data_IF_915188199587
#
_entry.id   IF_915188199587
#
_cell.length_a   1.000
_cell.length_b   1.000
_cell.length_c   1.000
_cell.angle_alpha   90.00
_cell.angle_beta   90.00
_cell.angle_gamma   90.00
#
_symmetry.space_group_name_H-M   'P 1'
#
loop_
_entity.id
_entity.type
_entity.pdbx_description
1 polymer ?
#
# COMPACT_ATOMS: atom_id res chain seq x y z
N UNK A 1 28.57 -26.98 11.88
CA UNK A 1 27.50 -28.10 11.77
C UNK A 1 25.89 -27.82 12.30
N UNK A 2 24.31 -28.05 12.14
CA UNK A 2 23.81 -27.84 13.19
C UNK A 2 23.46 -28.48 14.08
N UNK A 3 23.29 -28.27 15.15
CA UNK A 3 22.86 -28.67 16.16
C UNK A 3 22.32 -30.16 16.06
N UNK A 4 22.38 -31.23 16.69
CA UNK A 4 21.65 -32.64 16.67
C UNK A 4 20.50 -32.03 17.06
N UNK A 5 19.92 -30.98 18.07
CA UNK A 5 18.38 -30.30 18.69
C UNK A 5 18.06 -29.74 17.68
N UNK A 6 18.50 -28.73 16.10
CA UNK A 6 18.43 -28.37 15.36
C UNK A 6 18.03 -29.56 13.81
N UNK A 7 18.78 -30.40 13.85
CA UNK A 7 18.36 -31.32 12.85
C UNK A 7 16.85 -32.09 13.50
N UNK A 8 17.08 -32.49 14.39
CA UNK A 8 15.60 -33.07 15.24
C UNK A 8 14.57 -32.19 14.69
N UNK A 9 14.46 -31.04 15.72
CA UNK A 9 13.23 -29.80 15.28
C UNK A 9 13.23 -29.86 14.03
N UNK A 10 13.96 -29.53 12.95
CA UNK A 10 13.30 -29.36 11.39
C UNK A 10 12.92 -30.75 10.93
N UNK A 11 13.11 -31.98 11.30
CA UNK A 11 12.89 -33.18 10.95
C UNK A 11 11.63 -33.29 11.51
N UNK A 12 11.12 -33.43 12.21
CA UNK A 12 9.46 -32.96 12.68
C UNK A 12 8.54 -32.39 12.57
N UNK A 13 8.98 -30.88 11.97
CA UNK A 13 8.12 -29.90 11.32
C UNK A 13 7.99 -29.97 9.90
N UNK A 14 8.69 -30.74 9.00
CA UNK A 14 8.44 -30.97 7.68
C UNK A 14 7.64 -32.32 7.54
N UNK A 15 7.77 -33.12 8.38
CA UNK A 15 6.70 -34.43 8.28
C UNK A 15 5.43 -34.37 8.85
N UNK A 16 5.04 -33.57 9.06
CA UNK A 16 3.99 -33.01 9.90
C UNK A 16 3.35 -31.75 9.24
N UNK A 17 2.50 -32.08 8.01
CA UNK A 17 1.79 -31.00 7.23
C UNK A 17 1.24 -30.09 8.21
N UNK A 18 0.49 -30.28 9.00
CA UNK A 18 -0.61 -29.11 9.94
C UNK A 18 0.37 -28.42 10.70
N UNK A 19 1.58 -28.39 11.16
CA UNK A 19 2.73 -27.73 12.22
C UNK A 19 3.15 -27.07 11.06
N UNK A 20 3.66 -27.43 9.72
CA UNK A 20 4.57 -26.89 8.63
C UNK A 20 3.69 -25.47 8.50
N UNK A 21 2.11 -26.14 7.76
CA UNK A 21 1.23 -25.06 6.87
C UNK A 21 0.85 -23.84 8.50
N UNK A 22 0.96 -24.44 9.50
CA UNK A 22 0.78 -23.11 10.79
C UNK A 22 1.81 -22.32 11.11
N UNK A 23 3.06 -22.63 10.89
CA UNK A 23 4.51 -21.87 10.83
C UNK A 23 4.48 -21.46 9.21
N UNK A 24 4.19 -21.55 8.52
CA UNK A 24 3.90 -21.13 7.39
C UNK A 24 3.10 -19.59 7.73
N UNK A 25 1.78 -19.96 7.89
CA UNK A 25 0.53 -18.62 8.32
C UNK A 25 1.36 -17.98 9.26
N UNK A 26 1.96 -18.54 10.38
CA UNK A 26 2.59 -17.34 11.29
C UNK A 26 3.75 -16.48 10.78
N UNK A 27 4.53 -17.19 10.01
CA UNK A 27 5.78 -16.34 9.50
C UNK A 27 5.17 -15.31 8.66
N UNK A 28 4.36 -15.72 7.60
CA UNK A 28 3.62 -14.98 6.30
C UNK A 28 2.75 -13.82 7.01
N UNK A 29 2.14 -14.37 8.08
CA UNK A 29 1.49 -13.20 8.85
C UNK A 29 2.13 -12.35 9.61
N UNK A 30 3.26 -11.82 9.73
CA UNK A 30 3.70 -11.20 10.43
C UNK A 30 4.20 -9.88 9.90
N UNK A 31 4.45 -10.42 8.21
CA UNK A 31 4.76 -8.49 7.87
C UNK A 31 3.38 -7.80 7.66
N UNK A 32 2.44 -8.39 7.36
CA UNK A 32 0.97 -7.49 7.35
C UNK A 32 0.45 -7.12 8.12
N UNK A 33 1.01 -7.64 9.83
CA UNK A 33 0.71 -7.57 11.11
C UNK A 33 1.57 -5.95 11.42
N UNK A 34 2.90 -5.90 11.01
CA UNK A 34 3.87 -5.18 11.39
C UNK A 34 3.42 -3.55 10.39
N UNK A 35 3.50 -4.30 8.81
CA UNK A 35 3.33 -2.72 8.12
C UNK A 35 2.02 -2.38 7.98
N UNK A 36 0.56 -3.41 8.04
CA UNK A 36 -0.59 -2.75 7.74
C UNK A 36 -1.32 -2.50 8.87
N UNK A 37 -1.28 -2.95 10.08
CA UNK A 37 -2.64 -2.56 11.62
C UNK A 37 -1.99 -1.45 11.57
N UNK A 38 -0.61 -0.92 11.57
CA UNK A 38 0.15 0.23 12.74
C UNK A 38 -0.39 1.14 12.17
N UNK A 39 -0.86 1.57 10.71
CA UNK A 39 -1.48 2.49 9.65
C UNK A 39 -2.92 3.14 10.44
N UNK A 40 -3.55 1.50 10.67
CA UNK A 40 -5.02 2.41 11.07
C UNK A 40 -5.18 2.92 12.20
N UNK A 41 -4.07 2.90 13.49
CA UNK A 41 -3.96 3.57 14.86
C UNK A 41 -3.43 4.41 14.67
N UNK A 42 -2.44 4.98 13.77
CA UNK A 42 -1.77 6.23 14.11
C UNK A 42 -2.45 7.60 13.30
N UNK A 43 -3.07 7.75 14.55
CA UNK A 43 -3.61 9.60 13.86
C UNK A 43 -2.66 10.47 13.12
N UNK A 44 -1.40 10.41 13.24
CA UNK A 44 -0.28 10.93 12.99
C UNK A 44 0.08 10.94 11.09
N UNK A 45 -0.49 9.45 10.40
CA UNK A 45 0.34 9.42 9.39
C UNK A 45 -0.43 10.46 8.28
N UNK A 46 -1.92 10.78 8.75
CA UNK A 46 -2.87 11.78 7.54
C UNK A 46 -3.03 12.93 8.33
N UNK A 47 -2.06 13.60 7.80
CA UNK A 47 -2.38 15.51 8.48
C UNK A 47 -3.11 16.32 7.26
N UNK A 48 -4.33 15.95 8.43
CA UNK A 48 -5.15 17.36 7.37
C UNK A 48 -5.19 18.38 6.71
N UNK A 49 -5.57 18.23 5.56
CA UNK A 49 -5.13 19.54 4.40
C UNK A 49 -6.35 20.57 4.39
N UNK A 50 -6.02 21.85 4.85
CA UNK A 50 -7.09 22.47 4.47
C UNK A 50 -7.91 22.92 3.59
N UNK A 51 -9.10 22.74 3.24
CA UNK A 51 -10.16 22.26 1.98
C UNK A 51 -9.83 21.00 1.42
N UNK A 52 -9.54 19.89 1.71
CA UNK A 52 -9.74 18.56 1.51
C UNK A 52 -11.13 18.52 1.68
N UNK A 53 -12.17 17.73 0.44
CA UNK A 53 -13.72 17.28 0.73
C UNK A 53 -13.90 15.84 0.02
N UNK A 54 -15.23 15.22 0.39
CA UNK A 54 -15.28 14.35 -0.18
C UNK A 54 -15.59 14.68 -1.90
N UNK A 55 -15.38 14.05 -2.83
CA UNK A 55 -15.66 14.18 -4.10
C UNK A 55 -17.32 14.55 -3.84
N UNK A 56 -17.57 15.86 -5.03
CA UNK A 56 -19.25 16.06 -5.48
C UNK A 56 -19.61 14.45 -6.45
N UNK A 57 -21.28 14.74 -6.44
CA UNK A 57 -21.29 13.42 -7.52
C UNK A 57 -20.98 13.50 -8.47
N UNK A 58 -21.13 14.67 -9.37
CA UNK A 58 -20.10 14.62 -10.67
C UNK A 58 -18.68 14.30 -10.92
N UNK A 59 -17.93 14.63 -10.05
CA UNK A 59 -16.27 14.58 -10.02
C UNK A 59 -16.11 12.92 -9.52
N UNK A 60 -17.24 12.34 -8.52
CA UNK A 60 -17.02 11.10 -8.20
C UNK A 60 -17.74 10.01 -9.64
N UNK A 61 -18.54 10.77 -10.38
CA UNK A 61 -18.50 9.66 -11.64
C UNK A 61 -17.67 9.98 -12.10
N UNK A 62 -16.88 11.18 -13.00
CA UNK A 62 -15.66 11.24 -13.60
C UNK A 62 -14.76 10.57 -12.87
N UNK A 63 -14.62 10.41 -12.22
CA UNK A 63 -13.47 9.23 -11.09
C UNK A 63 -13.77 7.96 -11.48
N UNK A 64 -15.02 7.25 -11.15
CA UNK A 64 -15.46 5.94 -12.07
C UNK A 64 -15.03 6.12 -13.21
N UNK A 65 -15.33 6.90 -14.26
CA UNK A 65 -14.76 6.96 -15.87
C UNK A 65 -12.82 6.47 -15.87
N UNK A 66 -12.75 7.57 -14.74
CA UNK A 66 -11.14 7.41 -14.92
C UNK A 66 -10.61 6.12 -14.78
N UNK A 67 -10.90 5.34 -13.72
CA UNK A 67 -10.96 4.21 -13.38
C UNK A 67 -11.64 3.07 -14.19
N UNK A 68 -12.07 3.38 -14.98
CA UNK A 68 -13.29 2.33 -16.33
C UNK A 68 -12.24 1.96 -17.49
N UNK A 69 -11.56 3.25 -17.87
CA UNK A 69 -10.74 3.55 -18.54
C UNK A 69 -9.55 3.49 -18.39
N UNK A 70 -9.14 2.73 -17.20
CA UNK A 70 -7.90 2.17 -17.38
C UNK A 70 -6.66 3.66 -17.35
N UNK A 71 -6.81 4.78 -16.64
CA UNK A 71 -6.04 5.83 -16.84
C UNK A 71 -4.86 6.15 -16.03
N UNK A 72 -4.70 5.56 -15.06
CA UNK A 72 -3.90 4.79 -14.12
C UNK A 72 -3.09 4.36 -14.63
N UNK A 73 -2.98 3.52 -15.53
CA UNK A 73 -2.35 2.45 -16.70
C UNK A 73 -0.99 3.26 -16.87
N UNK A 74 -1.38 4.41 -16.68
CA UNK A 74 -0.30 5.55 -17.68
C UNK A 74 0.17 6.57 -17.28
N UNK A 75 -0.98 7.10 -16.37
CA UNK A 75 -1.13 8.41 -15.29
C UNK A 75 -0.83 7.83 -14.27
N UNK A 76 0.00 9.01 -13.25
CA UNK A 76 0.46 8.56 -11.32
C UNK A 76 -0.17 9.63 -10.91
N UNK A 77 -1.25 9.83 -10.25
CA UNK A 77 -1.95 10.95 -9.24
C UNK A 77 -0.66 10.83 -7.47
N UNK A 78 0.53 10.76 -7.94
CA UNK A 78 1.85 10.61 -6.22
C UNK A 78 3.17 11.31 -7.05
N UNK A 79 3.22 12.32 -6.79
CA UNK A 79 4.04 13.36 -6.94
C UNK A 79 5.08 13.31 -5.87
N UNK A 80 6.41 12.42 -5.88
CA UNK A 80 7.59 12.30 -5.34
C UNK A 80 8.29 13.43 -4.32
N UNK A 81 8.85 12.98 -3.34
CA UNK A 81 9.62 14.61 -2.63
C UNK A 81 10.90 14.78 -3.11
N UNK A 82 11.23 14.97 -4.61
CA UNK A 82 12.15 14.89 -5.15
C UNK A 82 11.99 16.09 -5.77
N UNK A 83 13.25 17.37 -5.75
CA UNK A 83 12.92 18.68 -6.34
C UNK A 83 12.79 18.61 -7.79
N UNK A 84 13.06 17.40 -8.64
CA UNK A 84 12.53 17.66 -10.33
C UNK A 84 11.39 16.80 -10.52
N UNK A 85 10.91 16.50 -9.50
CA UNK A 85 9.30 16.00 -9.19
C UNK A 85 8.57 17.42 -9.00
N UNK A 86 8.92 18.16 -8.34
CA UNK A 86 8.28 19.20 -7.61
C UNK A 86 8.30 20.24 -8.29
N UNK A 87 9.36 20.79 -9.50
CA UNK A 87 9.47 21.65 -10.69
C UNK A 87 8.72 21.37 -11.57
N UNK A 88 8.76 19.95 -11.70
CA UNK A 88 7.55 19.85 -13.36
C UNK A 88 6.17 19.43 -12.86
N UNK A 89 5.63 18.68 -11.83
CA UNK A 89 4.26 18.76 -11.45
C UNK A 89 3.81 19.48 -10.22
N UNK A 90 4.32 20.78 -9.50
CA UNK A 90 4.13 20.91 -8.49
C UNK A 90 4.34 20.22 -6.94
N UNK A 91 3.59 20.74 -6.28
CA UNK A 91 3.89 20.35 -4.37
C UNK A 91 3.92 18.67 -4.88
N UNK A 92 4.90 18.12 -4.14
CA UNK A 92 4.58 16.64 -3.68
C UNK A 92 3.14 16.43 -2.67
N UNK A 93 3.10 14.97 -3.15
CA UNK A 93 1.81 14.43 -2.72
C UNK A 93 1.69 14.49 -0.91
N UNK A 94 0.58 14.79 -0.70
CA UNK A 94 0.51 14.75 1.08
C UNK A 94 -0.25 13.07 0.87
N UNK A 95 -0.06 12.24 2.24
CA UNK A 95 -1.26 11.21 2.32
C UNK A 95 -3.07 11.49 2.24
N UNK A 96 -2.92 12.95 2.79
CA UNK A 96 -4.98 13.09 3.28
C UNK A 96 -5.23 13.48 1.81
N UNK A 97 -4.19 13.87 0.38
CA UNK A 97 -5.03 14.48 -0.53
C UNK A 97 -5.68 12.98 -1.53
N UNK A 98 -5.19 11.71 -0.75
CA UNK A 98 -5.77 10.69 -0.90
C UNK A 98 -7.11 10.15 -0.11
N UNK A 99 -6.82 10.67 1.10
CA UNK A 99 -7.90 10.21 2.47
C UNK A 99 -9.27 9.70 1.83
N UNK A 100 -9.98 10.25 0.74
CA UNK A 100 -11.37 10.00 0.23
C UNK A 100 -11.47 8.99 -1.41
N UNK A 101 -9.97 8.39 -1.54
CA UNK A 101 -10.07 7.65 -2.19
C UNK A 101 -9.80 6.14 -2.38
N UNK A 102 -11.77 5.73 -2.98
CA UNK A 102 -11.75 4.13 -2.99
C UNK A 102 -11.33 3.52 -4.10
N UNK A 103 -10.94 2.85 -4.97
CA UNK A 103 -9.82 2.57 -4.22
C UNK A 103 -8.43 3.46 -4.21
N UNK A 104 -7.42 3.80 -3.97
CA UNK A 104 -6.00 4.45 -4.19
C UNK A 104 -5.78 4.77 -5.27
N UNK A 105 -6.20 5.91 -5.99
CA UNK A 105 -5.18 6.03 -7.84
C UNK A 105 -3.71 6.65 -7.41
N UNK A 106 -2.43 6.35 -6.98
CA UNK A 106 -1.32 6.22 -6.89
C UNK A 106 -0.78 5.41 -8.51
N UNK A 107 -0.12 5.66 -9.05
CA UNK A 107 0.46 4.87 -10.48
C UNK A 107 1.76 4.34 -9.97
N UNK A 108 1.57 2.73 -10.76
CA UNK A 108 2.65 2.49 -10.65
C UNK A 108 4.15 2.62 -11.76
N UNK A 109 3.28 3.41 -12.73
CA UNK A 109 3.89 3.53 -13.94
C UNK A 109 3.30 4.65 -14.14
N UNK A 110 4.17 5.64 -15.48
CA UNK A 110 4.17 7.38 -16.20
C UNK A 110 4.39 6.80 -17.51
N UNK A 111 3.64 6.28 -18.31
CA UNK A 111 3.86 6.61 -19.52
C UNK A 111 3.11 7.77 -20.39
N UNK A 112 2.41 8.37 -19.15
CA UNK A 112 1.53 9.56 -19.21
C UNK A 112 2.18 10.43 -18.50
N UNK A 113 1.96 11.54 -18.06
CA UNK A 113 2.27 12.91 -16.71
C UNK A 113 1.95 12.14 -15.59
#
# INVERSE_FOLDING_TARGET
MPSRRFASLHGRIERNAMVFVLAILLVCSVGGLVEIAPLFALENTVEPVRGMRPYTPLELAGRMVYVREGCYACHSQQIRPFRDEVERYGAYSLAAESAYDHPFQWGSKRTGP
#
